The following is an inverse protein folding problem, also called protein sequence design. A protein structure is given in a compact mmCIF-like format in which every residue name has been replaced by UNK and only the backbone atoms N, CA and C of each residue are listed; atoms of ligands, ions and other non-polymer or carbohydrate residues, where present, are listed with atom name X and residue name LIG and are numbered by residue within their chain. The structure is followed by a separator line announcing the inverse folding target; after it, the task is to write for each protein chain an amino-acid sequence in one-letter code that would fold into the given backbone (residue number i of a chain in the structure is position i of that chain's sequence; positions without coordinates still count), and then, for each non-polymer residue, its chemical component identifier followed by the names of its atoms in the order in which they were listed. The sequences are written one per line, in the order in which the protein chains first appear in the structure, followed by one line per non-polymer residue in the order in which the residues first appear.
data_IF_569887802863
#
_entry.id   IF_569887802863
#
_cell.length_a   1.000
_cell.length_b   1.000
_cell.length_c   1.000
_cell.angle_alpha   90.00
_cell.angle_beta   90.00
_cell.angle_gamma   90.00
#
_symmetry.space_group_name_H-M   'P 1'
#
loop_
_entity.id
_entity.type
_entity.pdbx_description
1 polymer ?
#
# COMPACT_ATOMS: atom_id res chain seq x y z
N UNK A 1 21.08 12.52 -4.50
CA UNK A 1 23.19 13.26 -4.42
C UNK A 1 24.05 12.18 -5.52
N UNK A 2 23.80 11.33 -5.96
CA UNK A 2 24.83 10.79 -7.13
C UNK A 2 24.49 11.41 -8.63
N UNK A 3 23.06 11.87 -8.81
CA UNK A 3 22.57 12.93 -9.59
C UNK A 3 22.63 13.98 -9.73
N UNK A 4 23.50 14.35 -8.90
CA UNK A 4 23.43 16.13 -8.71
C UNK A 4 24.99 16.46 -9.06
N UNK A 5 25.00 17.47 -9.83
CA UNK A 5 26.19 18.00 -10.07
C UNK A 5 26.79 18.84 -9.16
N UNK A 6 27.86 18.92 -9.03
CA UNK A 6 28.67 19.73 -7.82
C UNK A 6 28.29 20.73 -7.01
N UNK A 7 27.37 22.16 -7.83
CA UNK A 7 27.01 22.62 -7.23
C UNK A 7 25.40 23.38 -7.41
N UNK A 8 24.79 21.96 -7.37
CA UNK A 8 23.27 21.75 -7.63
C UNK A 8 22.11 21.51 -6.63
N UNK A 9 21.41 22.18 -6.43
CA UNK A 9 20.48 22.08 -5.51
C UNK A 9 19.19 20.43 -6.14
N UNK A 10 18.48 19.71 -5.55
CA UNK A 10 17.29 18.91 -5.60
C UNK A 10 16.61 19.53 -6.21
N UNK A 11 15.74 20.97 -6.36
CA UNK A 11 15.22 21.73 -6.48
C UNK A 11 15.58 21.80 -7.96
N UNK A 12 16.71 22.58 -8.27
CA UNK A 12 17.24 22.81 -9.61
C UNK A 12 17.72 21.46 -10.52
N UNK A 13 18.25 20.56 -9.99
CA UNK A 13 17.88 18.89 -10.71
C UNK A 13 16.24 19.03 -11.00
N UNK A 14 15.18 19.08 -10.44
CA UNK A 14 13.80 18.58 -10.56
C UNK A 14 13.82 19.44 -11.99
N UNK A 15 14.20 21.00 -11.60
CA UNK A 15 13.08 21.96 -12.96
C UNK A 15 13.93 21.66 -14.01
N UNK A 16 15.38 21.25 -14.16
CA UNK A 16 16.19 20.69 -15.50
C UNK A 16 14.96 20.04 -15.70
N UNK A 17 14.96 18.51 -14.89
CA UNK A 17 14.09 17.67 -15.51
C UNK A 17 12.72 17.66 -16.10
N UNK A 18 12.32 18.78 -15.27
CA UNK A 18 10.54 19.55 -15.65
C UNK A 18 10.63 20.19 -16.78
N UNK A 19 11.35 21.12 -17.46
CA UNK A 19 11.40 22.23 -18.45
C UNK A 19 11.20 21.81 -19.74
N UNK A 20 9.58 21.59 -19.91
CA UNK A 20 8.98 21.70 -21.11
C UNK A 20 9.83 21.97 -22.52
N UNK A 21 10.72 23.52 -22.19
CA UNK A 21 11.30 24.09 -23.12
C UNK A 21 12.63 24.14 -22.72
N UNK A 22 13.70 23.45 -22.03
CA UNK A 22 14.74 22.80 -22.34
C UNK A 22 14.96 21.86 -21.16
N UNK A 23 14.70 20.82 -21.69
CA UNK A 23 15.04 19.44 -21.32
C UNK A 23 16.49 18.66 -21.31
N UNK A 24 16.89 18.85 -20.61
CA UNK A 24 18.37 18.65 -19.93
C UNK A 24 18.57 17.19 -19.13
N UNK A 25 17.90 16.26 -19.52
CA UNK A 25 17.90 15.37 -18.38
C UNK A 25 18.15 13.71 -19.32
N UNK A 26 18.26 12.75 -18.28
CA UNK A 26 18.27 11.30 -18.84
C UNK A 26 17.09 10.40 -18.27
N UNK A 27 17.01 9.41 -18.55
CA UNK A 27 15.94 8.52 -18.07
C UNK A 27 15.98 7.84 -16.81
N UNK A 28 17.46 7.88 -16.18
CA UNK A 28 17.68 7.58 -14.66
C UNK A 28 17.54 8.68 -14.41
N UNK A 29 17.39 9.64 -14.40
CA UNK A 29 17.57 11.09 -13.96
C UNK A 29 15.76 11.02 -13.29
N UNK A 30 15.40 11.33 -14.56
CA UNK A 30 14.04 11.35 -14.39
C UNK A 30 13.48 9.99 -13.76
N UNK A 31 13.29 8.92 -14.02
CA UNK A 31 13.34 7.71 -12.86
C UNK A 31 13.38 8.09 -11.51
N UNK A 32 14.83 8.91 -11.18
CA UNK A 32 14.84 9.09 -10.16
C UNK A 32 14.10 10.26 -9.63
N UNK A 33 13.87 11.59 -10.37
CA UNK A 33 12.77 12.57 -9.66
C UNK A 33 11.10 11.62 -9.66
N UNK A 34 11.17 11.11 -10.44
CA UNK A 34 9.61 10.76 -10.27
C UNK A 34 9.39 9.68 -9.44
N UNK A 35 10.50 8.56 -8.93
CA UNK A 35 10.52 7.59 -8.15
C UNK A 35 10.11 8.14 -6.81
N UNK A 36 9.99 9.52 -6.18
CA UNK A 36 10.09 10.30 -5.15
C UNK A 36 10.16 9.93 -3.99
N UNK A 37 9.78 10.06 -3.05
CA UNK A 37 10.05 9.43 -1.46
C UNK A 37 9.66 7.95 -1.24
N UNK A 38 10.45 7.03 -1.18
CA UNK A 38 9.45 5.54 -1.38
C UNK A 38 8.73 5.36 0.46
N UNK A 39 9.03 5.98 0.72
CA UNK A 39 8.70 5.39 2.82
C UNK A 39 7.70 6.67 2.48
N UNK A 40 6.05 6.82 3.17
CA UNK A 40 5.26 8.07 3.77
C UNK A 40 6.36 7.90 5.18
N UNK A 41 6.06 9.16 5.61
CA UNK A 41 6.42 8.87 7.52
C UNK A 41 5.36 7.83 7.88
N UNK A 42 5.88 7.06 8.67
CA UNK A 42 5.72 5.78 9.53
C UNK A 42 4.42 6.34 10.62
N UNK A 43 4.12 7.76 10.72
CA UNK A 43 3.64 8.23 11.26
C UNK A 43 2.11 7.94 10.35
N UNK A 44 2.05 8.47 9.57
CA UNK A 44 0.91 8.47 8.38
C UNK A 44 0.33 6.95 8.14
N UNK A 45 1.40 6.14 7.92
CA UNK A 45 0.75 4.49 7.65
C UNK A 45 0.54 4.11 8.76
N UNK A 46 0.47 3.94 9.67
CA UNK A 46 0.32 3.15 11.11
C UNK A 46 -1.06 3.53 11.14
N UNK A 47 -1.76 4.72 11.35
CA UNK A 47 -3.17 5.09 11.76
C UNK A 47 -4.10 4.44 10.52
N UNK A 48 -3.73 4.60 9.44
CA UNK A 48 -4.48 4.07 7.85
C UNK A 48 -4.44 2.36 8.28
N UNK A 49 -3.23 1.91 8.29
CA UNK A 49 -3.43 0.00 8.94
C UNK A 49 -4.38 -0.20 9.52
N UNK A 50 -4.55 1.01 10.85
CA UNK A 50 -5.01 0.27 11.91
C UNK A 50 -6.53 0.76 11.70
N UNK A 51 -6.98 1.53 10.80
CA UNK A 51 -8.33 2.77 10.49
C UNK A 51 -8.68 0.76 9.59
N UNK A 52 -7.73 0.54 8.30
CA UNK A 52 -8.47 -0.58 7.46
C UNK A 52 -8.70 -2.25 8.43
N UNK A 53 -7.32 -2.42 9.01
CA UNK A 53 -7.65 -3.52 10.20
C UNK A 53 -9.15 -3.33 11.15
N UNK A 54 -9.55 -2.66 11.80
CA UNK A 54 -10.60 -2.06 12.31
C UNK A 54 -11.59 -2.48 11.38
N UNK A 55 -11.87 -1.61 10.40
CA UNK A 55 -13.43 -2.09 9.20
C UNK A 55 -12.92 -3.49 9.11
N UNK A 56 -11.77 -4.16 8.53
CA UNK A 56 -11.89 -5.51 8.00
C UNK A 56 -12.79 -6.37 9.60
N UNK A 57 -12.18 -5.93 10.46
CA UNK A 57 -12.61 -7.24 11.68
C UNK A 57 -14.59 -7.08 11.97
N UNK A 58 -14.50 -5.92 11.89
CA UNK A 58 -16.06 -5.34 12.41
C UNK A 58 -16.39 -6.11 10.14
N UNK A 59 -16.28 -6.12 9.64
CA UNK A 59 -16.50 -6.97 8.62
C UNK A 59 -16.47 -8.10 8.47
N UNK A 60 -15.64 -8.88 8.96
CA UNK A 60 -15.62 -10.32 9.25
C UNK A 60 -16.50 -10.78 10.17
N UNK A 61 -16.54 -9.54 11.64
CA UNK A 61 -17.30 -10.68 12.82
C UNK A 61 -19.09 -9.93 12.15
N UNK A 62 -19.03 -8.84 11.41
CA UNK A 62 -20.25 -8.47 10.74
C UNK A 62 -20.83 -9.67 9.60
N UNK A 63 -20.08 -9.76 8.77
CA UNK A 63 -20.46 -11.44 7.56
C UNK A 63 -20.27 -12.86 8.72
N UNK A 64 -19.49 -12.82 9.57
CA UNK A 64 -19.88 -14.31 10.40
C UNK A 64 -21.23 -13.95 11.28
N UNK A 65 -21.51 -13.10 11.88
CA UNK A 65 -23.15 -13.17 13.07
C UNK A 65 -24.26 -12.82 12.23
N UNK A 66 -23.93 -12.20 10.53
CA UNK A 66 -25.22 -12.59 10.26
C UNK A 66 -25.19 -14.05 8.96
N UNK A 67 -23.60 -14.48 8.89
CA UNK A 67 -24.02 -15.83 8.84
C UNK A 67 -24.83 -17.01 10.06
N UNK A 68 -24.16 -16.60 11.03
CA UNK A 68 -24.29 -17.66 12.01
C UNK A 68 -26.38 -17.36 12.66
N UNK A 69 -26.57 -16.19 12.34
CA UNK A 69 -28.02 -15.69 12.36
C UNK A 69 -28.79 -16.28 11.26
N UNK A 70 -28.39 -16.19 9.95
CA UNK A 70 -28.56 -17.22 8.67
C UNK A 70 -28.74 -18.84 8.95
N UNK A 71 -28.05 -19.23 9.44
CA UNK A 71 -27.32 -20.74 9.47
C UNK A 71 -28.52 -21.24 10.51
N UNK A 72 -29.16 -20.49 11.20
CA UNK A 72 -30.78 -20.55 11.99
C UNK A 72 -31.53 -21.47 10.58
N UNK A 73 -31.76 -20.57 9.17
CA UNK A 73 -32.43 -21.06 8.30
C UNK A 73 -31.72 -21.14 7.29
N UNK A 74 -30.90 -22.59 6.91
CA UNK A 74 -30.21 -23.20 5.64
C UNK A 74 -30.69 -22.90 4.30
N UNK A 75 -30.50 -22.21 3.42
CA UNK A 75 -30.87 -22.34 2.03
C UNK A 75 -29.36 -21.90 1.10
N UNK A 76 -28.37 -22.61 0.84
CA UNK A 76 -27.13 -22.47 -0.66
C UNK A 76 -26.03 -22.00 -0.44
N UNK A 77 -25.04 -22.67 0.32
CA UNK A 77 -23.39 -22.41 -0.09
C UNK A 77 -22.97 -21.27 1.31
N UNK A 78 -23.07 -22.01 2.25
CA UNK A 78 -21.77 -21.57 3.53
C UNK A 78 -20.70 -22.02 3.16
N UNK A 79 -20.26 -22.60 2.74
CA UNK A 79 -18.98 -23.69 2.90
C UNK A 79 -17.79 -22.85 1.42
N UNK A 80 -18.16 -22.02 0.52
CA UNK A 80 -17.25 -21.33 -0.08
C UNK A 80 -16.67 -20.08 0.22
N UNK A 81 -17.04 -19.51 1.29
CA UNK A 81 -17.02 -17.98 1.71
C UNK A 81 -15.94 -18.06 3.21
N UNK A 82 -15.79 -18.66 3.44
CA UNK A 82 -14.85 -19.24 4.64
C UNK A 82 -13.23 -19.11 3.80
N UNK A 83 -13.37 -19.81 2.89
CA UNK A 83 -11.71 -20.05 2.23
C UNK A 83 -11.37 -18.80 1.53
N UNK A 84 -12.46 -17.84 0.98
CA UNK A 84 -11.99 -16.98 0.70
C UNK A 84 -11.75 -15.47 1.73
N UNK A 85 -12.38 -15.86 2.84
CA UNK A 85 -11.31 -14.92 3.82
C UNK A 85 -10.55 -15.43 4.41
N UNK A 86 -10.08 -16.60 4.43
CA UNK A 86 -8.43 -16.80 5.67
C UNK A 86 -8.11 -16.54 4.00
N UNK A 87 -8.05 -16.50 2.48
CA UNK A 87 -7.22 -16.05 1.48
C UNK A 87 -6.38 -14.72 2.01
N UNK A 88 -7.71 -14.08 2.06
CA UNK A 88 -7.51 -12.58 2.30
C UNK A 88 -6.94 -11.78 3.91
N UNK A 89 -7.41 -12.94 5.13
CA UNK A 89 -6.58 -12.61 5.84
C UNK A 89 -4.78 -13.48 5.79
N UNK A 90 -4.43 -14.58 5.05
CA UNK A 90 -3.20 -14.62 4.53
C UNK A 90 -2.21 -13.88 3.80
N UNK A 91 -3.16 -13.05 2.61
CA UNK A 91 -2.49 -11.88 1.82
C UNK A 91 -2.19 -10.80 2.96
N UNK A 92 -2.67 -10.52 3.66
CA UNK A 92 -2.97 -9.19 4.82
C UNK A 92 -1.57 -9.81 5.46
N UNK A 93 -1.50 -10.76 6.14
CA UNK A 93 -0.07 -11.06 7.28
C UNK A 93 0.96 -11.12 6.08
N UNK A 94 0.53 -12.07 5.23
CA UNK A 94 2.00 -11.51 3.87
C UNK A 94 2.42 -10.04 3.81
N UNK A 95 1.67 -9.43 3.74
CA UNK A 95 1.78 -8.16 3.46
C UNK A 95 2.22 -7.05 4.82
N UNK A 96 1.71 -7.67 5.84
CA UNK A 96 2.03 -6.72 7.17
C UNK A 96 3.74 -7.45 7.52
N UNK A 97 4.29 -8.60 7.36
CA UNK A 97 5.40 -9.28 8.02
C UNK A 97 6.02 -9.26 6.50
N UNK A 98 5.52 -9.28 5.30
CA UNK A 98 6.61 -8.99 4.39
C UNK A 98 7.00 -7.95 4.05
N UNK A 99 6.73 -6.55 4.51
CA UNK A 99 7.66 -5.20 4.66
C UNK A 99 7.88 -5.24 6.27
N UNK A 100 8.40 -6.34 6.59
CA UNK A 100 8.91 -6.67 7.76
C UNK A 100 9.79 -7.12 8.02
N UNK A 101 10.11 -7.62 7.26
CA UNK A 101 11.20 -8.96 6.78
C UNK A 101 12.63 -8.11 5.96
N UNK A 102 12.43 -7.00 5.44
CA UNK A 102 13.45 -6.35 4.75
C UNK A 102 13.65 -5.21 5.98
N UNK A 103 14.08 -5.20 6.90
CA UNK A 103 15.24 -4.67 7.67
C UNK A 103 16.36 -5.01 6.85
#
# INVERSE_FOLDING_TARGET
MEFLRANESVEDFYMRCTNLTVFDCSEEEMLWCTMGPRRLPLSRIIPITVFLLVIFLTGVIGNVAVCVVIVRHPAMHTDTNYYLFSLALSDLLLLLFGESYSY
#
